data_IF_499838818695
#
_entry.id   IF_499838818695
#
_cell.length_a   1.000
_cell.length_b   1.000
_cell.length_c   1.000
_cell.angle_alpha   90.00
_cell.angle_beta   90.00
_cell.angle_gamma   90.00
#
_symmetry.space_group_name_H-M   'P 1'
#
loop_
_entity.id
_entity.type
_entity.pdbx_description
1 polymer ?
#
# COMPACT_ATOMS: atom_id res chain seq x y z
N UNK A 1 -39.54 42.05 -15.84
CA UNK A 1 -39.32 40.46 -15.60
C UNK A 1 -38.39 40.09 -16.22
N UNK A 2 -37.16 40.22 -15.77
CA UNK A 2 -35.80 39.21 -16.31
C UNK A 2 -35.47 38.59 -15.37
N UNK A 3 -35.83 37.14 -14.54
CA UNK A 3 -35.38 36.29 -13.70
C UNK A 3 -34.23 36.04 -13.56
N UNK A 4 -32.93 36.55 -13.88
CA UNK A 4 -31.83 35.78 -13.93
C UNK A 4 -31.34 34.88 -12.44
N UNK A 5 -31.61 32.95 -13.12
CA UNK A 5 -31.18 32.39 -12.56
C UNK A 5 -29.61 32.19 -12.11
N UNK A 6 -29.14 32.71 -10.68
CA UNK A 6 -28.29 32.01 -10.36
C UNK A 6 -27.82 30.43 -10.08
N UNK A 7 -26.77 29.45 -11.11
CA UNK A 7 -26.39 28.50 -11.08
C UNK A 7 -25.49 28.36 -10.11
N UNK A 8 -25.77 28.61 -8.71
CA UNK A 8 -24.99 28.19 -7.73
C UNK A 8 -24.15 26.72 -7.62
N UNK A 9 -22.75 26.28 -8.61
CA UNK A 9 -22.17 26.05 -8.50
C UNK A 9 -21.79 25.44 -7.05
N UNK A 10 -22.30 24.44 -6.21
CA UNK A 10 -21.99 23.28 -4.62
C UNK A 10 -20.93 22.92 -5.51
N UNK A 11 -19.64 23.78 -4.96
CA UNK A 11 -18.39 23.20 -5.03
C UNK A 11 -18.34 22.05 -3.89
N UNK A 12 -18.18 20.82 -4.24
CA UNK A 12 -17.76 19.87 -2.92
C UNK A 12 -16.72 19.98 -2.58
N UNK A 13 -16.46 20.80 -1.56
CA UNK A 13 -15.18 20.86 -0.47
C UNK A 13 -14.96 19.08 0.08
N UNK A 14 -13.79 19.05 0.00
CA UNK A 14 -13.51 17.53 0.70
C UNK A 14 -13.90 17.75 2.50
N UNK A 15 -14.68 16.98 2.60
CA UNK A 15 -15.43 17.33 4.20
C UNK A 15 -14.64 17.02 5.19
N UNK A 16 -14.15 18.31 5.30
CA UNK A 16 -13.46 17.89 6.93
C UNK A 16 -13.87 17.51 8.35
N UNK A 17 -14.00 17.05 8.59
CA UNK A 17 -14.29 16.62 9.98
C UNK A 17 -13.15 16.82 11.24
N UNK A 18 -13.60 17.12 11.90
CA UNK A 18 -12.66 16.82 13.23
C UNK A 18 -13.31 15.77 14.37
N UNK A 19 -12.19 15.22 14.71
CA UNK A 19 -13.10 14.34 15.65
C UNK A 19 -14.06 14.52 16.80
N UNK A 20 -15.04 14.04 16.70
CA UNK A 20 -16.32 14.44 17.25
C UNK A 20 -16.04 13.95 18.92
N UNK A 21 -16.14 14.98 20.26
CA UNK A 21 -15.70 14.78 21.59
C UNK A 21 -16.78 13.83 22.12
N UNK A 22 -16.82 12.55 21.89
CA UNK A 22 -17.62 11.15 21.97
C UNK A 22 -17.35 10.77 22.77
N UNK A 23 -18.02 10.48 23.88
CA UNK A 23 -17.88 9.64 25.17
C UNK A 23 -17.92 8.09 25.38
N UNK A 24 -17.16 7.71 26.01
CA UNK A 24 -16.63 7.94 27.56
C UNK A 24 -15.52 8.99 27.11
N UNK A 25 -15.06 9.50 27.78
CA UNK A 25 -14.16 10.75 27.84
C UNK A 25 -13.19 10.48 28.19
N UNK A 26 -12.88 9.17 27.49
CA UNK A 26 -11.56 8.89 28.03
C UNK A 26 -10.74 8.26 26.73
N UNK A 27 -11.17 8.48 24.86
CA UNK A 27 -10.61 8.11 24.29
C UNK A 27 -9.85 9.51 23.46
N UNK A 28 -9.19 10.07 24.12
CA UNK A 28 -8.26 11.03 23.58
C UNK A 28 -7.29 10.87 22.69
N UNK A 29 -7.79 9.47 21.75
CA UNK A 29 -7.01 9.13 20.48
C UNK A 29 -7.93 8.20 19.91
N UNK A 30 -7.58 8.26 18.62
CA UNK A 30 -8.51 6.99 17.50
C UNK A 30 -7.63 6.57 16.58
N UNK A 31 -7.31 5.37 16.75
CA UNK A 31 -6.74 4.47 16.17
C UNK A 31 -7.41 4.39 14.73
N UNK A 32 -6.46 5.23 13.36
CA UNK A 32 -6.37 4.61 12.11
C UNK A 32 -5.91 3.25 11.58
N UNK A 33 -6.68 2.40 11.04
CA UNK A 33 -6.03 0.77 10.68
C UNK A 33 -5.56 0.70 9.40
N UNK A 34 -4.82 -0.44 8.86
CA UNK A 34 -4.68 -0.67 7.99
C UNK A 34 -5.87 -1.03 7.01
N UNK A 35 -6.92 -1.85 7.70
CA UNK A 35 -8.02 -2.30 6.89
C UNK A 35 -9.49 -2.29 8.02
N UNK A 36 -10.47 -1.99 7.28
CA UNK A 36 -12.05 -1.64 8.10
C UNK A 36 -11.81 -2.56 8.93
N UNK A 37 -11.73 -2.97 9.70
CA UNK A 37 -11.91 -4.41 10.97
C UNK A 37 -11.10 -3.78 12.36
N UNK A 38 -11.96 -4.29 13.21
CA UNK A 38 -11.69 -3.83 14.45
C UNK A 38 -9.98 -4.54 15.14
N UNK A 39 -9.81 -5.48 14.50
CA UNK A 39 -8.32 -6.35 14.69
C UNK A 39 -7.17 -5.71 13.67
N UNK A 40 -7.43 -4.89 12.79
CA UNK A 40 -6.56 -4.55 11.76
C UNK A 40 -5.58 -3.97 13.00
N UNK A 41 -4.20 -3.54 12.57
CA UNK A 41 -2.73 -3.04 13.23
C UNK A 41 -3.49 -1.55 13.18
N UNK A 42 -3.47 -0.86 14.18
CA UNK A 42 -3.48 0.84 14.21
C UNK A 42 -2.54 1.17 13.60
N UNK A 43 -2.30 1.82 12.49
CA UNK A 43 -1.03 2.76 12.03
C UNK A 43 -1.03 4.22 11.61
N UNK A 44 -1.74 4.48 12.65
CA UNK A 44 -1.61 6.34 13.17
C UNK A 44 -3.38 6.39 14.10
N UNK A 45 -2.41 7.02 14.87
CA UNK A 45 -3.72 7.51 16.41
C UNK A 45 -4.02 9.12 15.98
N UNK A 46 -4.95 9.47 15.94
CA UNK A 46 -5.77 10.79 15.56
C UNK A 46 -5.61 11.31 17.26
N UNK A 47 -5.54 12.43 17.51
CA UNK A 47 -6.12 13.07 18.82
C UNK A 47 -7.26 14.22 18.35
N UNK A 48 -7.12 14.88 19.58
CA UNK A 48 -8.92 15.53 20.04
C UNK A 48 -8.54 16.97 18.86
N UNK A 49 -7.24 16.89 18.50
CA UNK A 49 -7.16 18.23 17.86
C UNK A 49 -6.50 18.49 16.26
N UNK A 50 -6.72 16.95 15.87
CA UNK A 50 -6.21 16.17 14.28
C UNK A 50 -7.63 16.62 13.37
N UNK A 51 -7.03 16.81 12.48
CA UNK A 51 -8.11 17.26 11.23
C UNK A 51 -7.94 16.22 10.79
N UNK A 52 -9.02 15.59 10.51
CA UNK A 52 -9.07 14.46 9.42
C UNK A 52 -9.49 14.10 7.80
N UNK A 53 -8.76 14.53 7.02
CA UNK A 53 -9.11 14.55 5.79
C UNK A 53 -10.04 13.56 5.52
N UNK A 54 -11.67 13.49 4.80
CA UNK A 54 -12.14 12.17 4.45
C UNK A 54 -12.03 12.18 2.68
N UNK A 55 -11.43 10.59 2.32
CA UNK A 55 -11.67 10.31 1.02
C UNK A 55 -12.83 9.83 0.76
N UNK A 56 -13.08 8.74 1.49
CA UNK A 56 -14.39 8.11 1.52
C UNK A 56 -14.73 6.91 2.47
N UNK A 57 -15.84 6.20 2.39
CA UNK A 57 -16.70 5.58 3.14
C UNK A 57 -16.78 4.05 2.87
N UNK A 58 -16.56 3.12 3.22
CA UNK A 58 -16.76 1.89 3.62
C UNK A 58 -17.61 1.32 4.28
N UNK A 59 -18.43 0.07 3.84
CA UNK A 59 -19.41 -0.71 4.91
C UNK A 59 -19.03 -2.21 4.67
N UNK A 60 -18.60 -2.61 5.93
CA UNK A 60 -17.94 -3.87 6.34
C UNK A 60 -19.59 -4.63 6.57
N UNK A 61 -20.15 -5.85 6.63
CA UNK A 61 -21.19 -6.82 6.99
C UNK A 61 -20.88 -7.55 7.34
N UNK A 62 -20.82 -7.37 9.07
CA UNK A 62 -20.11 -8.47 10.34
C UNK A 62 -21.16 -9.54 10.13
N UNK A 63 -22.38 -9.45 10.83
CA UNK A 63 -23.81 -10.12 9.88
C UNK A 63 -24.59 -9.53 8.91
N UNK A 64 -25.99 -10.91 8.75
CA UNK A 64 -26.56 -10.54 8.01
C UNK A 64 -27.17 -9.35 8.67
N UNK A 65 -27.34 -8.59 10.02
CA UNK A 65 -28.07 -7.68 10.37
C UNK A 65 -27.10 -6.58 11.06
N UNK A 66 -26.16 -6.87 10.67
CA UNK A 66 -25.19 -5.84 11.52
C UNK A 66 -23.92 -5.45 10.30
N UNK A 67 -24.06 -3.93 10.15
CA UNK A 67 -22.92 -3.74 9.23
C UNK A 67 -22.07 -2.13 9.61
N UNK A 68 -21.19 -2.61 10.14
CA UNK A 68 -20.21 -0.74 9.83
C UNK A 68 -19.63 -0.75 9.59
N UNK A 69 -19.82 0.56 9.61
CA UNK A 69 -19.13 1.98 8.50
C UNK A 69 -17.89 2.41 9.18
N UNK A 70 -16.71 2.65 7.99
CA UNK A 70 -15.74 2.83 8.29
C UNK A 70 -15.07 3.99 7.51
N UNK A 71 -14.55 4.91 7.48
CA UNK A 71 -14.05 5.97 6.76
C UNK A 71 -12.41 6.12 6.52
N UNK A 72 -11.84 5.90 5.20
CA UNK A 72 -10.92 5.89 4.76
C UNK A 72 -10.18 7.45 4.87
N UNK A 73 -9.01 8.05 5.56
CA UNK A 73 -8.61 9.31 5.39
C UNK A 73 -7.52 9.14 4.47
N UNK A 74 -6.96 10.24 4.53
CA UNK A 74 -5.78 10.80 3.28
C UNK A 74 -4.58 10.03 3.70
N UNK A 75 -4.47 9.85 5.17
CA UNK A 75 -3.20 8.87 4.96
C UNK A 75 -3.62 7.44 4.89
N UNK A 76 -4.23 7.22 4.13
CA UNK A 76 -4.54 5.84 3.50
C UNK A 76 -5.13 4.56 4.71
N UNK A 77 -5.55 5.15 5.57
CA UNK A 77 -5.97 4.31 6.48
C UNK A 77 -7.49 4.23 6.95
N UNK A 78 -8.05 3.35 7.90
CA UNK A 78 -9.60 3.27 8.08
C UNK A 78 -9.53 3.51 9.93
N UNK A 79 -10.51 3.94 9.79
CA UNK A 79 -11.12 4.80 11.00
C UNK A 79 -12.60 4.35 10.91
N UNK A 80 -12.61 3.73 12.55
CA UNK A 80 -14.27 3.52 12.21
C UNK A 80 -15.48 4.66 11.85
N UNK A 81 -16.59 5.06 11.26
CA UNK A 81 -17.53 6.37 11.24
C UNK A 81 -18.23 6.74 12.74
N UNK A 82 -18.19 5.86 13.31
CA UNK A 82 -18.86 5.68 14.94
C UNK A 82 -18.33 6.65 15.70
N UNK A 83 -16.78 6.80 15.19
CA UNK A 83 -15.70 7.51 16.07
C UNK A 83 -15.74 9.11 15.99
N UNK A 84 -16.28 9.17 14.20
CA UNK A 84 -15.82 10.58 14.13
C UNK A 84 -17.33 11.41 14.35
N UNK A 85 -18.47 10.85 15.10
CA UNK A 85 -19.77 11.76 15.15
C UNK A 85 -20.61 11.62 13.95
N UNK A 86 -20.07 10.64 13.10
CA UNK A 86 -20.52 10.94 11.13
C UNK A 86 -22.15 9.78 11.69
N UNK A 87 -22.93 10.06 11.77
CA UNK A 87 -24.53 9.71 11.36
C UNK A 87 -24.64 9.05 9.90
N UNK A 88 -25.75 8.00 9.82
CA UNK A 88 -26.13 7.94 8.62
C UNK A 88 -26.46 8.81 7.66
N UNK A 89 -26.91 9.69 8.06
CA UNK A 89 -27.54 11.02 7.26
C UNK A 89 -26.19 12.30 6.71
N UNK A 90 -25.17 12.15 7.67
CA UNK A 90 -23.54 12.53 7.12
C UNK A 90 -23.18 11.55 6.51
N UNK A 91 -23.04 10.44 6.75
CA UNK A 91 -22.58 9.58 5.75
C UNK A 91 -22.89 9.22 4.31
N UNK A 92 -23.97 9.66 3.83
CA UNK A 92 -24.76 9.57 2.97
C UNK A 92 -23.75 11.30 1.77
N UNK A 93 -23.40 11.80 2.42
CA UNK A 93 -22.60 13.16 1.65
C UNK A 93 -20.91 12.36 1.46
N UNK A 94 -20.59 11.80 1.79
CA UNK A 94 -19.39 10.90 2.04
C UNK A 94 -19.11 10.07 0.78
N UNK A 95 -18.64 10.13 -0.21
CA UNK A 95 -18.26 9.27 -1.41
C UNK A 95 -18.25 7.75 -1.14
N UNK A 96 -18.53 6.64 -1.59
CA UNK A 96 -18.29 5.19 -1.09
C UNK A 96 -16.66 5.12 -1.94
N UNK A 97 -15.84 4.59 -0.59
CA UNK A 97 -14.74 4.23 -1.50
C UNK A 97 -15.45 3.17 -2.76
N UNK A 98 -14.93 3.38 -3.71
CA UNK A 98 -15.23 2.16 -5.29
C UNK A 98 -15.28 0.67 -4.24
N UNK A 99 -16.12 -0.18 -4.21
CA UNK A 99 -16.80 -0.97 -3.53
C UNK A 99 -14.93 -1.53 -3.22
N UNK A 100 -14.03 -1.91 -1.88
CA UNK A 100 -12.71 -2.15 -2.01
C UNK A 100 -12.49 -3.88 -2.26
N UNK A 101 -14.19 -4.38 -2.03
CA UNK A 101 -13.94 -5.91 -2.47
C UNK A 101 -13.70 -5.97 -4.16
N UNK A 102 -13.95 -5.06 -4.84
CA UNK A 102 -13.79 -5.02 -6.22
C UNK A 102 -12.67 -4.58 -6.45
N UNK A 103 -12.06 -3.56 -6.10
CA UNK A 103 -10.63 -3.18 -5.84
C UNK A 103 -9.67 -4.13 -6.05
N UNK A 104 -8.60 -4.69 -6.30
CA UNK A 104 -7.84 -5.15 -6.05
C UNK A 104 -6.35 -4.46 -5.86
N UNK A 105 -5.49 -4.58 -5.04
CA UNK A 105 -4.15 -3.82 -4.17
C UNK A 105 -3.29 -4.03 -4.97
N UNK A 106 -2.18 -3.09 -5.38
CA UNK A 106 -1.28 -3.69 -6.27
C UNK A 106 -0.39 -4.94 -5.17
N UNK A 107 0.13 -5.30 -6.26
CA UNK A 107 0.93 -6.88 -5.38
C UNK A 107 2.59 -6.19 -4.92
N UNK A 108 1.92 -6.45 -3.48
CA UNK A 108 3.34 -6.12 -3.11
C UNK A 108 4.51 -6.97 -3.57
N UNK A 109 5.95 -6.01 -3.01
CA UNK A 109 7.11 -7.30 -3.74
C UNK A 109 7.18 -8.44 -2.59
N UNK A 110 7.56 -9.74 -3.44
CA UNK A 110 7.63 -10.67 -2.51
C UNK A 110 8.94 -10.63 -1.56
N UNK A 111 9.30 -12.08 -0.65
CA UNK A 111 10.13 -11.91 0.14
C UNK A 111 11.61 -11.13 -0.49
N UNK A 112 11.53 -11.57 -1.73
CA UNK A 112 13.21 -11.68 -2.20
C UNK A 112 13.06 -10.19 -2.50
N UNK A 113 12.05 -9.47 -3.16
CA UNK A 113 12.27 -7.89 -3.18
C UNK A 113 12.37 -7.29 -2.01
N UNK A 114 11.72 -7.83 -1.32
CA UNK A 114 11.39 -6.93 0.45
C UNK A 114 13.18 -7.15 0.91
N UNK A 115 13.42 -8.06 1.07
CA UNK A 115 14.96 -8.31 1.45
C UNK A 115 16.14 -7.68 0.68
N UNK A 116 15.98 -7.42 -0.88
CA UNK A 116 16.35 -6.87 -1.42
C UNK A 116 16.47 -5.26 -1.22
N UNK A 117 15.65 -4.85 -0.56
CA UNK A 117 15.04 -3.23 -0.38
C UNK A 117 15.13 -2.92 0.79
N UNK A 118 15.50 -3.73 1.92
CA UNK A 118 15.76 -3.80 3.29
C UNK A 118 17.60 -3.48 3.03
N UNK A 119 18.43 -4.19 2.30
CA UNK A 119 19.71 -4.59 2.26
C UNK A 119 20.40 -3.33 1.69
N UNK A 120 19.53 -2.89 0.78
CA UNK A 120 20.35 -1.91 -0.10
C UNK A 120 19.81 -0.47 0.74
N UNK A 121 18.37 0.33 1.12
CA UNK A 121 18.19 1.04 2.34
C UNK A 121 18.85 1.37 3.64
N UNK A 122 19.73 0.42 4.15
CA UNK A 122 19.78 -0.21 5.73
C UNK A 122 18.96 0.21 6.49
N UNK A 123 19.50 -0.09 7.38
CA UNK A 123 18.21 0.15 8.81
C UNK A 123 18.48 1.30 9.66
N UNK A 124 17.94 2.38 9.86
CA UNK A 124 17.86 3.42 10.86
C UNK A 124 16.94 3.42 12.10
N UNK A 125 18.09 2.66 13.08
CA UNK A 125 17.03 2.64 14.61
C UNK A 125 16.74 4.15 15.29
N UNK A 126 17.07 5.64 14.45
CA UNK A 126 16.86 6.78 14.60
C UNK A 126 16.84 7.40 13.48
N UNK A 127 16.05 8.95 13.53
CA UNK A 127 16.19 9.56 12.75
C UNK A 127 17.13 9.84 12.19
N UNK A 128 17.82 10.12 10.83
CA UNK A 128 18.98 10.73 10.57
C UNK A 128 18.67 11.83 9.51
N UNK A 129 18.80 13.37 9.90
CA UNK A 129 18.76 14.75 8.51
C UNK A 129 19.53 14.36 7.70
N UNK A 130 19.23 14.41 6.11
CA UNK A 130 20.50 14.88 5.16
C UNK A 130 20.31 16.50 5.42
N UNK A 131 21.68 16.68 5.58
CA UNK A 131 22.19 18.15 5.88
C UNK A 131 21.77 19.10 4.04
N UNK A 132 21.28 18.37 3.27
CA UNK A 132 21.68 18.98 1.90
C UNK A 132 19.92 19.50 2.04
N UNK A 133 19.19 18.63 2.10
CA UNK A 133 17.59 18.57 1.68
C UNK A 133 16.91 18.87 2.97
N UNK A 134 17.46 18.56 4.29
CA UNK A 134 16.72 18.80 5.41
C UNK A 134 15.66 17.69 6.22
N UNK A 135 15.58 16.63 4.78
CA UNK A 135 14.62 15.83 5.13
C UNK A 135 15.29 14.79 6.10
N UNK A 136 14.31 14.10 6.88
CA UNK A 136 14.81 13.02 8.03
C UNK A 136 14.24 11.50 7.69
N UNK A 137 15.57 10.68 7.37
CA UNK A 137 14.88 9.11 7.05
C UNK A 137 14.86 8.45 8.06
N UNK A 138 14.13 7.61 8.68
CA UNK A 138 14.79 6.29 9.75
C UNK A 138 14.23 4.85 9.04
N UNK A 139 13.92 4.13 9.54
CA UNK A 139 13.87 2.69 9.70
C UNK A 139 14.43 2.02 7.78
N UNK A 140 13.85 1.45 7.05
CA UNK A 140 14.06 1.07 5.58
C UNK A 140 13.79 2.22 5.00
N UNK A 141 14.59 3.17 4.70
CA UNK A 141 14.36 4.45 3.75
C UNK A 141 12.82 5.35 4.22
N UNK A 142 12.49 5.27 4.97
CA UNK A 142 11.16 6.08 5.25
C UNK A 142 11.90 7.62 5.61
N UNK A 143 11.33 8.39 4.75
CA UNK A 143 11.19 9.26 4.53
C UNK A 143 10.10 10.44 5.69
N UNK A 144 10.37 11.01 6.75
CA UNK A 144 9.36 11.29 7.63
C UNK A 144 8.91 12.47 6.92
N UNK A 145 7.58 12.54 7.60
CA UNK A 145 6.67 13.86 7.57
C UNK A 145 7.25 15.16 7.90
N UNK A 146 8.21 15.27 9.26
CA UNK A 146 8.76 16.24 9.62
C UNK A 146 10.42 15.91 9.73
N UNK A 147 11.08 17.12 10.00
CA UNK A 147 12.87 16.51 10.44
C UNK A 147 13.02 16.07 11.89
N UNK A 148 11.96 15.95 12.83
CA UNK A 148 12.37 15.30 13.99
C UNK A 148 11.46 14.09 13.85
N UNK A 149 11.02 13.54 12.96
CA UNK A 149 9.77 12.40 13.08
C UNK A 149 8.93 12.48 14.12
N UNK A 150 8.61 13.16 14.27
CA UNK A 150 7.52 13.81 15.64
C UNK A 150 5.84 13.75 15.49
N UNK A 151 5.77 13.59 13.95
CA UNK A 151 4.41 13.62 13.34
C UNK A 151 3.99 12.08 12.77
N UNK A 152 5.28 11.46 12.84
CA UNK A 152 4.48 9.70 12.66
C UNK A 152 3.93 9.13 13.72
N UNK A 153 3.31 7.50 13.42
CA UNK A 153 2.56 7.12 14.43
C UNK A 153 3.07 7.04 15.67
N UNK A 154 2.56 7.31 16.81
CA UNK A 154 3.33 7.28 18.23
C UNK A 154 4.31 5.78 18.41
N UNK A 155 3.83 4.39 18.03
CA UNK A 155 4.66 3.35 18.06
C UNK A 155 5.77 3.38 17.44
N UNK A 156 6.01 4.83 16.41
CA UNK A 156 7.27 4.70 15.83
C UNK A 156 8.32 5.90 16.10
N UNK A 157 7.56 7.10 16.52
CA UNK A 157 8.30 8.10 17.49
C UNK A 157 9.10 8.26 18.76
N UNK A 158 8.94 6.59 19.01
CA UNK A 158 9.33 6.15 20.20
C UNK A 158 11.15 5.57 19.71
N UNK A 159 12.01 6.12 19.84
CA UNK A 159 13.83 5.80 19.75
C UNK A 159 14.17 5.32 20.68
N UNK A 160 15.24 3.83 20.32
CA UNK A 160 15.48 3.44 18.69
C UNK A 160 14.03 2.48 18.36
N UNK A 161 13.84 2.81 17.00
CA UNK A 161 13.07 1.79 16.81
C UNK A 161 13.75 0.45 16.48
N UNK A 162 13.20 -0.63 16.45
CA UNK A 162 12.96 -1.97 16.43
C UNK A 162 13.17 -2.30 14.54
N UNK A 163 14.03 -3.21 13.74
CA UNK A 163 13.81 -3.25 12.76
C UNK A 163 12.26 -4.01 11.84
N UNK A 164 11.65 -4.23 13.39
CA UNK A 164 10.26 -4.57 12.76
C UNK A 164 9.21 -3.60 12.48
N UNK A 165 9.45 -2.17 13.30
CA UNK A 165 8.67 -1.11 13.13
C UNK A 165 9.44 -0.65 11.92
N UNK A 166 10.47 -0.94 11.42
CA UNK A 166 11.15 -0.27 10.20
C UNK A 166 10.17 -0.65 8.82
N UNK A 167 10.34 -2.26 9.41
CA UNK A 167 9.65 -3.11 8.28
C UNK A 167 8.24 -2.93 7.82
N UNK A 168 7.69 -2.45 8.91
CA UNK A 168 6.14 -1.55 8.89
C UNK A 168 6.22 -0.42 7.52
N UNK A 169 7.37 0.36 8.42
CA UNK A 169 7.20 1.81 7.69
C UNK A 169 7.34 1.54 6.01
N UNK A 170 8.64 0.46 5.58
CA UNK A 170 8.94 0.25 4.11
C UNK A 170 7.43 -0.30 3.58
N UNK A 171 7.03 -1.30 4.54
CA UNK A 171 5.66 -1.89 3.96
C UNK A 171 4.27 -0.67 3.55
N UNK A 172 4.40 0.13 4.32
CA UNK A 172 3.68 1.18 4.06
C UNK A 172 3.83 2.14 2.78
N UNK A 173 5.62 2.37 2.68
CA UNK A 173 6.02 3.48 1.95
C UNK A 173 5.81 2.64 0.34
N UNK A 174 5.94 1.16 0.35
CA UNK A 174 6.06 0.21 -0.93
C UNK A 174 4.40 0.16 -1.48
N UNK A 175 3.39 0.60 -0.97
CA UNK A 175 1.74 1.09 -0.91
C UNK A 175 2.21 1.72 -1.81
N UNK A 176 2.33 3.06 -1.93
CA UNK A 176 2.35 3.85 -2.86
C UNK A 176 3.73 4.02 -3.77
N UNK A 177 4.84 3.13 -3.47
CA UNK A 177 5.91 2.68 -5.11
C UNK A 177 4.90 1.46 -5.69
N UNK A 178 4.48 0.93 -5.36
CA UNK A 178 3.48 0.01 -5.79
C UNK A 178 2.47 0.42 -6.85
N UNK A 179 1.63 1.24 -6.05
CA UNK A 179 0.66 2.15 -7.08
C UNK A 179 1.41 2.38 -7.82
N UNK A 180 1.93 3.68 -7.83
CA UNK A 180 2.57 4.49 -8.52
C UNK A 180 3.19 3.81 -9.93
N UNK A 181 4.22 2.59 -9.36
CA UNK A 181 4.88 2.23 -10.36
C UNK A 181 3.42 1.27 -11.53
N UNK A 182 2.55 1.01 -10.99
CA UNK A 182 1.28 0.12 -11.77
C UNK A 182 0.64 1.07 -12.88
N UNK A 183 0.39 2.41 -12.47
CA UNK A 183 0.12 3.35 -13.31
C UNK A 183 1.07 3.92 -14.14
N UNK A 184 2.63 3.61 -13.88
CA UNK A 184 3.45 4.27 -14.61
C UNK A 184 3.65 3.55 -15.72
N UNK A 185 3.22 1.77 -15.54
CA UNK A 185 3.24 1.07 -17.04
C UNK A 185 2.12 0.83 -17.70
N UNK A 186 0.95 1.19 -17.21
CA UNK A 186 -0.53 1.14 -18.33
C UNK A 186 -1.23 2.12 -17.20
N UNK A 187 -2.19 2.42 -18.61
CA UNK A 187 -3.06 3.62 -18.15
C UNK A 187 -4.62 2.56 -17.48
N UNK A 188 -4.74 1.57 -18.25
CA UNK A 188 -5.57 0.64 -18.31
C UNK A 188 -5.14 -0.48 -18.05
N UNK A 189 -5.15 -1.22 -16.40
CA UNK A 189 -4.53 -2.66 -16.04
C UNK A 189 -5.45 -4.05 -16.36
N UNK A 190 -6.94 -3.34 -16.73
CA UNK A 190 -7.40 -4.54 -16.66
C UNK A 190 -7.80 -5.12 -18.20
N UNK A 191 -7.15 -4.06 -19.02
CA UNK A 191 -6.74 -4.43 -20.73
C UNK A 191 -5.77 -4.30 -21.46
N UNK A 192 -4.53 -4.08 -20.14
CA UNK A 192 -3.42 -4.43 -20.78
C UNK A 192 -2.47 -5.40 -20.40
N UNK A 193 -1.85 -5.83 -21.98
CA UNK A 193 -1.18 -7.16 -22.36
C UNK A 193 0.29 -7.16 -20.90
N UNK A 194 0.66 -6.28 -20.71
CA UNK A 194 2.28 -6.97 -20.13
C UNK A 194 1.97 -7.34 -18.40
N UNK A 195 2.68 -8.37 -18.71
CA UNK A 195 3.18 -9.52 -17.71
C UNK A 195 3.93 -9.46 -17.09
N UNK A 196 4.20 -9.30 -16.04
CA UNK A 196 5.29 -9.48 -15.05
C UNK A 196 5.04 -10.69 -13.99
N UNK A 197 6.01 -11.50 -13.88
CA UNK A 197 6.37 -12.43 -13.04
C UNK A 197 6.90 -11.66 -11.59
N UNK A 198 6.41 -12.34 -10.28
CA UNK A 198 6.49 -11.96 -8.94
C UNK A 198 7.66 -11.25 -8.82
N UNK A 199 9.14 -11.67 -9.40
CA UNK A 199 10.26 -11.29 -9.04
C UNK A 199 11.14 -10.34 -10.17
N UNK A 200 9.77 -10.06 -11.51
CA UNK A 200 9.86 -9.00 -12.47
C UNK A 200 9.72 -7.30 -11.86
N UNK A 201 8.49 -7.80 -11.34
CA UNK A 201 7.43 -7.29 -10.59
C UNK A 201 8.70 -6.47 -9.47
N UNK A 202 9.03 -7.54 -8.58
CA UNK A 202 9.36 -6.82 -7.19
C UNK A 202 11.04 -5.95 -7.62
N UNK A 203 11.47 -6.25 -8.76
CA UNK A 203 12.94 -5.92 -8.90
C UNK A 203 12.57 -4.62 -9.63
N UNK A 204 11.56 -3.87 -10.09
CA UNK A 204 11.07 -3.23 -10.42
C UNK A 204 10.23 -1.93 -9.37
N UNK A 205 9.44 -2.81 -8.37
CA UNK A 205 9.36 -2.07 -7.21
C UNK A 205 10.88 -1.62 -6.56
N UNK A 206 11.27 -2.41 -5.92
CA UNK A 206 12.41 -1.84 -5.62
C UNK A 206 13.96 -0.73 -6.14
N UNK A 207 13.74 -0.99 -7.83
CA UNK A 207 14.43 0.26 -8.22
C UNK A 207 13.56 1.43 -8.56
N UNK A 208 12.22 1.66 -8.50
CA UNK A 208 11.06 2.49 -8.36
C UNK A 208 11.07 3.20 -6.71
N UNK A 209 11.11 2.48 -5.90
CA UNK A 209 11.85 2.46 -4.67
C UNK A 209 12.85 3.67 -4.59
N UNK A 210 13.89 3.19 -4.91
CA UNK A 210 15.59 3.69 -4.85
C UNK A 210 15.33 4.96 -5.69
N UNK A 211 14.62 5.47 -6.35
CA UNK A 211 15.18 6.71 -7.84
C UNK A 211 13.15 7.35 -7.42
N UNK A 212 12.47 7.37 -6.50
CA UNK A 212 11.28 7.78 -6.97
C UNK A 212 9.73 7.49 -8.28
N UNK A 213 8.84 8.00 -7.50
CA UNK A 213 8.42 7.76 -8.39
C UNK A 213 8.01 8.85 -9.83
N UNK A 214 9.00 10.00 -9.44
CA UNK A 214 8.45 11.33 -10.47
C UNK A 214 9.78 10.86 -11.15
N UNK A 215 10.98 10.32 -11.11
CA UNK A 215 11.87 9.94 -12.08
C UNK A 215 11.94 9.00 -12.63
N UNK A 216 11.04 7.43 -12.17
CA UNK A 216 10.50 6.41 -12.64
C UNK A 216 9.82 6.66 -13.73
N UNK A 217 8.80 7.63 -13.83
CA UNK A 217 7.87 8.44 -14.70
C UNK A 217 8.36 8.65 -16.26
N UNK A 218 9.35 9.94 -15.99
CA UNK A 218 10.00 9.89 -16.76
C UNK A 218 11.31 9.00 -17.55
N UNK A 219 11.35 8.07 -17.08
CA UNK A 219 12.99 7.11 -17.50
C UNK A 219 12.32 6.38 -19.04
N UNK A 220 13.18 6.28 -19.38
CA UNK A 220 12.94 5.43 -21.19
C UNK A 220 12.74 3.75 -20.38
N UNK A 221 12.75 3.65 -19.32
CA UNK A 221 12.64 2.03 -18.94
C UNK A 221 10.71 1.97 -18.84
N UNK A 222 10.45 3.09 -18.72
CA UNK A 222 8.83 3.11 -18.18
C UNK A 222 8.30 3.06 -19.73
N UNK A 223 9.01 4.58 -20.43
CA UNK A 223 8.40 4.55 -21.53
C UNK A 223 8.54 3.61 -22.72
N UNK A 224 9.71 3.10 -22.51
CA UNK A 224 9.66 1.60 -23.19
C UNK A 224 8.69 0.21 -23.16
N UNK A 225 8.66 -0.07 -22.33
CA UNK A 225 7.89 -0.72 -21.60
C UNK A 225 6.58 -0.28 -21.86
N UNK A 226 5.96 0.72 -21.45
CA UNK A 226 4.24 0.88 -21.92
C UNK A 226 4.28 1.21 -23.43
N UNK A 227 5.40 1.49 -24.28
CA UNK A 227 5.33 1.16 -26.07
C UNK A 227 5.27 -0.18 -26.45
N UNK A 228 5.30 -1.45 -25.32
CA UNK A 228 4.74 -2.41 -25.53
C UNK A 228 6.20 -3.09 -25.90
N UNK A 229 7.26 -2.34 -25.82
CA UNK A 229 8.53 -3.63 -25.71
C UNK A 229 8.48 -4.27 -24.69
N UNK A 230 9.86 -5.41 -25.14
CA UNK A 230 9.62 -6.60 -23.77
C UNK A 230 10.22 -6.06 -22.87
N UNK A 231 9.53 -6.44 -21.55
CA UNK A 231 10.00 -5.70 -20.23
C UNK A 231 11.60 -6.48 -20.17
N UNK A 232 11.78 -7.76 -20.67
CA UNK A 232 13.51 -8.56 -20.65
C UNK A 232 14.29 -7.70 -21.09
N UNK A 233 14.40 -6.81 -22.51
CA UNK A 233 15.11 -6.37 -23.20
C UNK A 233 15.14 -5.02 -22.69
N UNK A 234 14.43 -4.16 -22.21
CA UNK A 234 14.47 -2.52 -21.77
C UNK A 234 14.88 -2.83 -20.30
N UNK A 235 14.81 -3.37 -19.43
CA UNK A 235 14.97 -3.74 -18.29
C UNK A 235 16.70 -3.72 -18.17
N UNK A 236 17.02 -5.04 -18.82
CA UNK A 236 18.35 -5.58 -19.27
C UNK A 236 19.09 -4.05 -19.71
N UNK A 237 18.66 -3.11 -20.82
CA UNK A 237 19.38 -1.73 -21.26
C UNK A 237 19.09 -1.15 -20.62
N UNK A 238 18.23 -0.40 -19.76
CA UNK A 238 17.78 0.55 -18.97
C UNK A 238 17.97 0.34 -17.61
N UNK A 239 18.31 -0.40 -17.42
CA UNK A 239 18.36 -0.78 -15.42
C UNK A 239 19.78 0.18 -15.27
N UNK A 240 20.85 -0.47 -15.90
CA UNK A 240 22.16 0.05 -15.33
C UNK A 240 22.58 1.23 -15.42
N UNK A 241 21.74 1.97 -16.58
CA UNK A 241 21.97 3.68 -16.52
C UNK A 241 21.87 4.11 -15.31
N UNK A 242 20.90 3.87 -14.65
CA UNK A 242 20.72 4.20 -13.06
C UNK A 242 21.41 4.06 -11.77
N UNK A 243 22.67 4.00 -12.20
CA UNK A 243 23.94 3.99 -11.22
C UNK A 243 24.50 4.59 -11.63
N UNK A 244 24.42 5.64 -12.62
CA UNK A 244 25.47 6.51 -13.14
C UNK A 244 24.86 7.97 -12.68
N UNK A 245 25.95 8.92 -12.31
CA UNK A 245 26.24 10.02 -11.43
C UNK A 245 26.62 11.39 -12.19
N UNK A 246 26.12 11.85 -12.84
CA UNK A 246 27.11 13.30 -13.51
C UNK A 246 28.40 12.41 -14.60
N UNK A 247 27.75 11.31 -15.31
CA UNK A 247 28.40 10.84 -15.84
C UNK A 247 29.40 9.96 -15.66
N UNK A 248 29.79 9.28 -14.15
CA UNK A 248 30.94 8.78 -13.44
C UNK A 248 29.63 7.49 -12.78
N UNK A 249 29.61 6.55 -12.72
CA UNK A 249 29.06 5.10 -11.88
C UNK A 249 29.52 5.43 -10.61
N UNK A 250 28.27 4.93 -9.93
CA UNK A 250 28.39 4.72 -8.46
C UNK A 250 27.91 3.77 -7.84
N UNK A 251 29.21 3.20 -7.19
CA UNK A 251 29.64 1.66 -6.52
C UNK A 251 28.00 1.36 -5.94
N UNK A 252 27.50 1.65 -5.14
CA UNK A 252 26.28 1.39 -4.36
C UNK A 252 25.46 1.18 -5.21
N UNK A 253 25.02 2.12 -5.94
CA UNK A 253 24.02 1.86 -7.28
C UNK A 253 23.87 0.89 -8.11
N UNK A 254 25.34 0.63 -8.62
CA UNK A 254 26.02 -0.70 -9.66
C UNK A 254 25.52 -1.73 -8.92
N UNK A 255 25.96 -1.99 -7.84
CA UNK A 255 25.86 -3.66 -6.75
C UNK A 255 24.65 -3.58 -7.18
N UNK A 256 23.35 -2.12 -6.44
CA UNK A 256 21.98 -2.36 -6.27
C UNK A 256 21.03 -2.73 -7.79
N UNK A 257 21.97 -1.96 -9.07
CA UNK A 257 20.67 -2.30 -10.29
C UNK A 257 21.53 -4.11 -10.83
N UNK A 258 22.67 -4.46 -10.76
CA UNK A 258 22.44 -5.81 -10.49
C UNK A 258 22.01 -6.85 -9.90
N UNK A 259 22.09 -6.75 -8.69
CA UNK A 259 21.04 -7.22 -7.60
C UNK A 259 19.72 -6.96 -8.19
N UNK A 260 18.86 -6.09 -8.57
CA UNK A 260 17.89 -6.28 -9.14
C UNK A 260 17.57 -6.66 -10.43
N UNK A 261 18.87 -6.13 -11.45
CA UNK A 261 18.56 -7.03 -12.38
C UNK A 261 18.87 -8.51 -12.31
N UNK A 262 19.29 -9.15 -11.52
CA UNK A 262 19.56 -10.57 -11.22
C UNK A 262 18.10 -11.30 -10.74
N UNK A 263 17.52 -10.51 -9.15
CA UNK A 263 15.96 -10.70 -9.07
C UNK A 263 14.81 -10.65 -10.44
N UNK A 264 15.56 -9.89 -11.39
CA UNK A 264 13.88 -9.96 -12.54
C UNK A 264 14.37 -11.16 -13.18
N UNK A 265 15.90 -11.48 -13.37
CA UNK A 265 15.50 -12.58 -14.41
C UNK A 265 15.71 -14.30 -14.05
N UNK A 266 15.22 -13.81 -12.30
CA UNK A 266 15.13 -15.48 -12.19
C UNK A 266 13.42 -15.42 -11.96
N UNK A 267 13.94 -16.75 -12.70
CA UNK A 267 12.32 -17.82 -13.17
C UNK A 267 11.39 -17.21 -11.71
N UNK A 268 10.37 -17.06 -11.95
CA UNK A 268 9.12 -17.26 -11.21
C UNK A 268 7.64 -17.63 -12.20
N UNK A 269 6.80 -18.59 -11.33
CA UNK A 269 6.04 -19.15 -11.93
C UNK A 269 4.68 -18.47 -11.60
N UNK A 270 4.78 -17.31 -10.88
CA UNK A 270 3.78 -16.92 -10.08
C UNK A 270 3.64 -15.08 -10.88
N UNK A 271 2.33 -14.32 -11.28
CA UNK A 271 2.20 -13.23 -11.51
C UNK A 271 1.71 -12.00 -10.93
N UNK A 272 2.03 -11.50 -11.00
CA UNK A 272 2.50 -10.21 -10.19
C UNK A 272 1.40 -8.76 -10.37
N UNK A 273 1.71 -8.81 -11.91
CA UNK A 273 1.40 -7.55 -12.54
C UNK A 273 0.92 -8.35 -14.11
N UNK A 274 -0.56 -8.02 -14.47
CA UNK A 274 -1.58 -6.54 -14.44
C UNK A 274 -2.69 -6.30 -13.42
N UNK A 275 -2.72 -7.63 -12.49
CA UNK A 275 -3.79 -8.02 -11.85
C UNK A 275 -3.43 -6.84 -10.61
N UNK A 276 -3.80 -5.59 -10.93
CA UNK A 276 -3.93 -4.74 -9.78
C UNK A 276 -4.98 -3.38 -10.14
N UNK A 277 -5.93 -2.95 -9.37
CA UNK A 277 -6.64 -1.65 -9.51
C UNK A 277 -6.26 -0.59 -9.41
N UNK A 278 -5.84 0.41 -10.26
CA UNK A 278 -4.92 1.39 -9.84
C UNK A 278 -5.60 2.44 -9.49
N UNK A 279 -6.46 2.44 -8.70
CA UNK A 279 -7.66 3.22 -8.21
C UNK A 279 -7.86 2.88 -6.51
N UNK A 280 -6.72 1.92 -6.54
CA UNK A 280 -6.93 1.37 -4.87
C UNK A 280 -6.53 2.38 -4.06
N UNK A 281 -5.28 3.00 -4.60
CA UNK A 281 -4.65 3.94 -3.82
C UNK A 281 -5.17 5.65 -3.97
N UNK A 282 -6.13 6.05 -5.61
CA UNK A 282 -6.60 7.11 -5.41
C UNK A 282 -7.16 7.38 -5.41
N UNK A 283 -8.28 7.45 -4.28
CA UNK A 283 -9.17 8.16 -3.95
C UNK A 283 -9.31 9.48 -3.03
N UNK A 284 -8.68 10.58 -4.06
CA UNK A 284 -8.33 11.41 -3.53
C UNK A 284 -7.86 12.23 -4.99
N UNK A 285 -8.85 13.27 -5.83
CA UNK A 285 -8.63 13.72 -6.93
C UNK A 285 -8.37 13.03 -8.40
N UNK A 286 -9.57 12.80 -8.82
CA UNK A 286 -10.11 12.54 -10.06
C UNK A 286 -11.09 13.78 -10.20
N UNK A 287 -10.93 15.08 -10.54
CA UNK A 287 -11.85 16.33 -11.15
C UNK A 287 -12.81 15.32 -12.78
N UNK A 288 -12.04 14.50 -13.22
CA UNK A 288 -12.14 14.03 -14.26
C UNK A 288 -13.12 13.13 -15.11
N UNK A 289 -13.68 12.30 -14.86
CA UNK A 289 -14.83 11.63 -14.90
C UNK A 289 -15.73 11.03 -14.30
N UNK A 290 -16.79 12.06 -14.37
CA UNK A 290 -18.40 11.16 -14.17
C UNK A 290 -18.37 9.94 -14.83
N UNK A 291 -18.38 8.83 -14.46
CA UNK A 291 -19.15 7.55 -15.46
C UNK A 291 -19.37 6.38 -14.45
N UNK A 292 -20.91 7.12 -14.14
CA UNK A 292 -22.04 5.71 -14.07
C UNK A 292 -21.68 4.15 -14.47
N UNK A 293 -21.41 3.38 -13.69
CA UNK A 293 -21.42 2.66 -14.02
C UNK A 293 -22.53 1.51 -13.97
N UNK A 294 -23.50 1.66 -14.92
CA UNK A 294 -24.09 0.63 -15.08
C UNK A 294 -23.99 -0.84 -14.50
N UNK A 295 -24.90 -1.14 -13.90
CA UNK A 295 -24.85 -2.94 -13.68
C UNK A 295 -25.29 -3.48 -14.88
N UNK A 296 -24.60 -4.42 -15.55
CA UNK A 296 -25.58 -5.65 -16.22
C UNK A 296 -24.78 -6.80 -16.17
N UNK A 297 -25.69 -8.18 -15.74
CA UNK A 297 -25.76 -9.44 -15.20
C UNK A 297 -24.54 -10.03 -16.23
N UNK A 298 -24.43 -11.10 -15.35
CA UNK A 298 -23.21 -12.64 -15.75
C UNK A 298 -23.64 -13.12 -16.72
N UNK A 299 -22.75 -13.96 -17.54
CA UNK A 299 -22.82 -15.30 -18.20
C UNK A 299 -21.84 -16.02 -17.70
N UNK A 300 -22.23 -17.11 -17.46
CA UNK A 300 -21.07 -18.34 -16.93
C UNK A 300 -20.15 -19.07 -17.76
N UNK A 301 -19.08 -19.88 -17.85
CA UNK A 301 -18.81 -20.90 -17.06
C UNK A 301 -17.58 -21.73 -16.43
N UNK A 302 -17.56 -22.26 -15.42
CA UNK A 302 -16.70 -22.05 -14.47
C UNK A 302 -15.72 -23.54 -14.81
N UNK A 303 -14.28 -23.61 -14.19
CA UNK A 303 -13.59 -24.42 -14.29
C UNK A 303 -13.43 -24.85 -12.76
N UNK A 304 -13.87 -25.79 -11.93
CA UNK A 304 -13.56 -25.77 -10.25
C UNK A 304 -11.83 -26.40 -10.06
N UNK A 305 -11.69 -25.64 -9.19
CA UNK A 305 -10.04 -26.02 -8.69
C UNK A 305 -10.57 -27.30 -7.65
N UNK A 306 -9.29 -28.24 -7.96
CA UNK A 306 -9.08 -29.24 -7.14
C UNK A 306 -8.90 -28.73 -5.67
N UNK A 307 -8.83 -29.48 -4.30
CA UNK A 307 -8.97 -29.20 -3.23
C UNK A 307 -7.62 -29.47 -2.81
N UNK A 308 -6.57 -28.44 -2.75
CA UNK A 308 -5.12 -28.73 -2.36
C UNK A 308 -5.37 -28.66 -0.78
N UNK A 309 -4.05 -30.06 -0.16
CA UNK A 309 -4.17 -29.59 1.65
C UNK A 309 -3.99 -28.32 1.99
N UNK A 310 -4.10 -28.03 2.83
CA UNK A 310 -3.54 -27.01 4.33
C UNK A 310 -2.15 -27.47 4.09
N UNK A 311 -1.51 -27.94 4.53
CA UNK A 311 -0.27 -28.52 4.87
C UNK A 311 0.94 -28.31 3.17
N UNK A 312 -0.28 -28.24 2.09
CA UNK A 312 0.84 -27.91 0.91
C UNK A 312 0.74 -26.78 0.31
N UNK A 313 0.34 -25.91 0.89
CA UNK A 313 0.06 -24.34 0.65
C UNK A 313 1.02 -23.33 1.45
N UNK A 314 1.01 -22.53 1.33
CA UNK A 314 2.01 -21.16 1.93
C UNK A 314 3.33 -21.81 2.52
N UNK A 315 4.21 -22.42 2.10
CA UNK A 315 5.16 -23.16 2.71
C UNK A 315 6.06 -21.82 3.22
N UNK A 316 6.31 -21.14 2.44
CA UNK A 316 7.19 -19.90 3.29
C UNK A 316 6.75 -18.95 4.14
N UNK A 317 5.34 -18.64 4.23
CA UNK A 317 4.87 -18.12 5.21
C UNK A 317 4.72 -18.44 6.46
N UNK A 318 4.60 -19.97 6.53
CA UNK A 318 4.40 -21.32 7.17
C UNK A 318 6.13 -21.14 8.50
N UNK A 319 7.25 -21.42 7.03
CA UNK A 319 8.33 -21.27 7.45
C UNK A 319 8.74 -19.93 8.05
N UNK A 320 8.62 -18.95 7.71
CA UNK A 320 9.12 -17.98 8.51
C UNK A 320 8.29 -18.09 10.02
N UNK A 321 7.23 -17.95 9.81
CA UNK A 321 6.87 -18.08 11.08
C UNK A 321 7.03 -19.49 12.13
N UNK A 322 6.73 -20.30 11.59
CA UNK A 322 7.75 -21.48 12.50
C UNK A 322 9.20 -21.31 12.94
N UNK A 323 10.09 -20.56 12.17
CA UNK A 323 11.21 -20.42 12.74
C UNK A 323 11.54 -19.09 13.18
N UNK A 324 10.44 -18.43 13.17
CA UNK A 324 10.52 -17.20 14.62
C UNK A 324 9.92 -17.54 15.83
N UNK A 325 8.87 -18.59 15.78
CA UNK A 325 8.63 -19.09 16.88
C UNK A 325 9.61 -19.79 17.65
N UNK A 326 10.52 -20.51 16.72
CA UNK A 326 11.11 -21.07 17.81
C UNK A 326 12.65 -20.49 18.24
N UNK A 327 12.81 -19.29 17.22
CA UNK A 327 13.81 -18.43 17.49
C UNK A 327 13.28 -17.53 19.12
N UNK A 328 12.28 -17.25 18.95
CA UNK A 328 11.43 -16.29 20.13
C UNK A 328 11.20 -16.77 20.99
N UNK A 329 10.93 -18.30 21.30
CA UNK A 329 10.80 -18.89 22.45
C UNK A 329 9.12 -18.12 23.45
N UNK A 330 9.04 -17.94 24.46
CA UNK A 330 8.28 -17.71 25.27
C UNK A 330 7.69 -15.84 24.30
N UNK A 331 8.42 -15.32 24.01
CA UNK A 331 8.22 -13.95 23.17
C UNK A 331 7.23 -14.00 22.17
N UNK A 332 7.28 -15.42 21.33
CA UNK A 332 6.98 -15.46 19.95
C UNK A 332 5.29 -15.20 19.90
N UNK A 333 4.36 -15.12 20.53
CA UNK A 333 3.12 -14.42 20.47
C UNK A 333 3.36 -13.04 20.19
N UNK A 334 4.06 -12.30 21.16
CA UNK A 334 4.04 -11.41 20.82
C UNK A 334 4.78 -10.66 19.70
N UNK A 335 6.20 -11.46 19.62
CA UNK A 335 7.33 -11.21 18.47
C UNK A 335 7.16 -11.58 16.78
N UNK A 336 6.13 -12.41 17.05
CA UNK A 336 5.92 -13.19 15.63
C UNK A 336 4.25 -12.95 14.87
N UNK A 337 3.74 -11.91 15.27
CA UNK A 337 2.14 -12.26 15.42
C UNK A 337 2.10 -11.74 13.93
N UNK A 338 3.18 -10.95 13.08
CA UNK A 338 2.94 -10.38 12.00
C UNK A 338 3.28 -11.49 10.88
N UNK A 339 3.72 -12.62 11.31
CA UNK A 339 3.76 -13.93 10.29
C UNK A 339 3.39 -14.70 10.72
N UNK A 340 2.33 -14.64 11.86
CA UNK A 340 0.77 -15.19 12.10
C UNK A 340 -0.21 -15.20 11.44
N UNK A 341 -0.11 -13.33 10.85
CA UNK A 341 -1.29 -12.76 10.38
C UNK A 341 -1.04 -13.28 8.80
N UNK A 342 0.26 -12.94 8.40
CA UNK A 342 0.54 -13.24 6.97
C UNK A 342 0.24 -14.88 6.48
N UNK A 343 0.61 -15.54 7.29
CA UNK A 343 0.07 -17.15 7.30
C UNK A 343 -1.25 -17.67 6.99
N UNK A 344 -1.63 -16.48 8.03
CA UNK A 344 -3.57 -16.78 8.36
C UNK A 344 -3.66 -16.54 6.82
N UNK A 345 -3.83 -15.14 6.57
CA UNK A 345 -3.76 -14.79 5.14
C UNK A 345 -3.88 -15.41 3.72
N UNK A 346 -2.22 -16.09 3.71
CA UNK A 346 -2.23 -17.14 2.99
C UNK A 346 -3.16 -18.32 2.90
N UNK A 347 -3.45 -18.51 3.23
CA UNK A 347 -4.37 -19.89 3.72
C UNK A 347 -5.62 -19.61 3.37
N UNK A 348 -6.34 -18.18 3.92
CA UNK A 348 -8.19 -17.61 3.31
C UNK A 348 -7.50 -17.53 1.83
N UNK A 349 -6.71 -17.01 1.27
CA UNK A 349 -6.51 -17.00 -0.30
C UNK A 349 -6.89 -17.85 -0.51
N UNK A 350 -6.47 -19.31 -0.35
CA UNK A 350 -6.68 -20.61 -0.70
C UNK A 350 -8.18 -21.27 -0.20
N UNK A 351 -8.76 -20.24 0.12
CA UNK A 351 -10.33 -20.82 0.58
C UNK A 351 -9.84 -21.38 2.26
N UNK A 352 -9.37 -21.69 2.72
CA UNK A 352 -9.19 -22.60 4.29
C UNK A 352 -9.75 -21.36 5.26
N UNK A 353 -10.65 -21.88 6.35
CA UNK A 353 -11.03 -20.91 7.97
C UNK A 353 -9.89 -21.56 8.42
N UNK A 354 -9.37 -20.04 9.01
CA UNK A 354 -8.48 -20.52 10.07
C UNK A 354 -8.75 -19.60 11.46
#
# INVERSE_FOLDING_TARGET
MLLTLFIISAATAAAQIKPASIEPANARAIGCRTSPKDSALTVRTYGDQDVLDIQCRTTIVLTASRTVQWIRTADNCYVPARYMGIDEETSRGIPECATLDALKPCTLPNPAGFDLIQRYEGFLDRPRTDIFSGQSYIGFGHQCVSAKCDQEPVEIQKFPISKTQGSVLLWQDLQNTTACLARMLSDDIETTSLKLSENMWSALVSWTFSIGCDLAAKSQLVARIRHGESPVAVVAAELPKWSVIHGKPVSDLTTRREAELTLFRTRSSSVAYPHCDQNWFNNTNDDTKGGAVAATETSANPQKPQAVKPCCVCLETKKARDTCYFDKGDEAEKKCHYLVSAHRQCMADFGFKI
#
